data_IF_962830732707
#
_entry.id   IF_962830732707
#
_cell.length_a   1.000
_cell.length_b   1.000
_cell.length_c   1.000
_cell.angle_alpha   90.00
_cell.angle_beta   90.00
_cell.angle_gamma   90.00
#
_symmetry.space_group_name_H-M   'P 1'
#
loop_
_entity.id
_entity.type
_entity.pdbx_description
1 polymer ?
#
# COMPACT_ATOMS: atom_id res chain seq x y z
N UNK A 1 3.10 4.93 -10.30
CA UNK A 1 3.95 4.85 -9.10
C UNK A 1 4.01 3.48 -8.32
N UNK A 2 5.15 3.41 -8.32
CA UNK A 2 5.80 1.67 -7.26
C UNK A 2 4.48 1.58 -5.64
N UNK A 3 4.89 0.64 -5.91
CA UNK A 3 3.57 -0.17 -4.40
C UNK A 3 4.22 0.49 -3.27
N UNK A 4 5.40 0.83 -2.90
CA UNK A 4 6.21 1.12 -2.07
C UNK A 4 6.12 2.47 -1.84
N UNK A 5 6.09 3.26 -3.12
CA UNK A 5 5.57 4.65 -2.90
C UNK A 5 4.26 4.77 -2.38
N UNK A 6 3.04 4.20 -3.31
CA UNK A 6 2.33 4.29 -2.88
C UNK A 6 1.67 4.26 -1.50
N UNK A 7 2.04 2.75 -0.85
CA UNK A 7 1.87 2.93 0.45
C UNK A 7 2.99 4.20 1.69
N UNK A 8 3.71 4.46 1.15
CA UNK A 8 4.43 5.22 1.80
C UNK A 8 3.75 6.72 1.46
N UNK A 9 3.12 6.85 0.72
CA UNK A 9 2.69 8.47 0.28
C UNK A 9 1.25 8.28 1.16
N UNK A 10 0.41 6.97 1.30
CA UNK A 10 -0.69 7.19 2.37
C UNK A 10 -0.63 7.19 3.84
N UNK A 11 0.33 6.57 4.15
CA UNK A 11 1.05 6.11 5.47
C UNK A 11 1.49 8.13 5.89
N UNK A 12 1.63 8.57 4.53
CA UNK A 12 2.36 10.07 5.28
C UNK A 12 1.35 10.63 5.75
N UNK A 13 0.10 10.64 4.73
CA UNK A 13 -0.63 11.09 4.59
C UNK A 13 -1.96 11.12 5.90
N UNK A 14 -1.88 10.26 6.48
CA UNK A 14 -2.25 9.48 7.50
C UNK A 14 -1.56 9.92 8.79
N UNK A 15 -0.61 10.30 8.80
CA UNK A 15 0.40 10.56 9.87
C UNK A 15 0.90 8.95 10.77
N UNK A 16 1.16 8.14 9.39
CA UNK A 16 0.93 6.73 10.34
C UNK A 16 2.01 6.30 9.65
N UNK A 17 2.87 5.91 11.45
CA UNK A 17 4.89 5.32 10.97
C UNK A 17 4.73 3.72 10.68
N UNK A 18 5.83 3.29 10.19
CA UNK A 18 5.99 1.81 10.11
C UNK A 18 5.38 0.81 11.64
N UNK A 19 6.05 1.67 12.86
CA UNK A 19 6.11 1.06 13.59
C UNK A 19 4.28 0.90 14.07
N UNK A 20 3.63 1.79 14.37
CA UNK A 20 1.93 2.06 14.40
C UNK A 20 1.52 0.85 13.57
N UNK A 21 1.84 1.23 12.25
CA UNK A 21 1.22 0.34 10.82
C UNK A 21 1.51 -1.41 11.80
N UNK A 22 2.51 -1.70 12.11
CA UNK A 22 2.57 -2.89 12.36
C UNK A 22 1.89 -3.34 13.81
N UNK A 23 1.60 -2.44 14.65
CA UNK A 23 1.14 -2.82 15.87
C UNK A 23 -0.47 -2.73 15.33
N UNK A 24 -0.90 -2.24 14.51
CA UNK A 24 -2.48 -2.42 14.27
C UNK A 24 -2.61 -4.13 13.38
N UNK A 25 -1.45 -4.06 12.53
CA UNK A 25 -1.53 -5.85 11.80
C UNK A 25 -0.75 -6.84 13.12
N UNK A 26 -0.55 -6.64 14.17
CA UNK A 26 -0.38 -7.32 15.22
C UNK A 26 0.96 -8.12 14.41
N UNK A 27 2.03 -7.44 14.04
CA UNK A 27 3.44 -7.95 13.49
C UNK A 27 4.20 -7.06 14.00
N UNK A 28 5.44 -7.26 13.50
CA UNK A 28 6.99 -6.75 14.29
C UNK A 28 6.94 -5.72 13.17
N UNK A 29 7.61 -4.38 13.72
CA UNK A 29 8.22 -3.35 12.75
C UNK A 29 8.64 -3.69 11.85
N UNK A 30 10.08 -4.37 12.09
CA UNK A 30 11.19 -5.03 11.06
C UNK A 30 10.14 -5.76 9.89
N UNK A 31 8.80 -6.39 9.75
CA UNK A 31 8.69 -7.20 8.98
C UNK A 31 7.68 -6.49 7.84
N UNK A 32 7.05 -5.17 8.98
CA UNK A 32 6.93 -4.32 7.95
C UNK A 32 7.78 -3.23 7.01
N UNK A 33 9.01 -3.03 7.90
CA UNK A 33 9.55 -2.39 7.33
C UNK A 33 10.21 -3.18 6.07
N UNK A 34 10.60 -4.45 6.12
CA UNK A 34 10.99 -5.32 4.68
C UNK A 34 9.69 -5.26 3.86
N UNK A 35 8.84 -5.16 3.80
CA UNK A 35 7.25 -4.78 3.45
C UNK A 35 7.28 -3.42 2.29
N UNK A 36 7.79 -2.92 3.36
CA UNK A 36 7.99 -1.24 3.02
C UNK A 36 8.80 -1.13 1.45
N UNK A 37 10.06 -1.87 1.81
CA UNK A 37 11.50 -2.43 0.41
C UNK A 37 11.19 -3.32 -1.04
N UNK A 38 10.02 -4.15 -0.78
CA UNK A 38 9.31 -4.78 -2.05
C UNK A 38 8.43 -3.83 -3.01
N UNK A 39 8.88 -3.58 -4.13
CA UNK A 39 8.73 -3.74 -4.67
C UNK A 39 7.58 -4.07 -5.75
N UNK A 40 7.39 -6.04 -5.56
CA UNK A 40 6.96 -7.04 -6.15
C UNK A 40 6.18 -7.65 -4.69
N UNK A 41 5.98 -7.18 -4.04
CA UNK A 41 5.07 -7.44 -2.71
C UNK A 41 3.69 -8.17 -3.32
N UNK A 42 3.48 -9.56 -2.60
CA UNK A 42 2.12 -10.33 -3.23
C UNK A 42 0.95 -9.46 -2.34
N UNK A 43 0.20 -9.65 -3.30
CA UNK A 43 -1.19 -9.05 -2.94
C UNK A 43 -1.65 -9.09 -2.05
N UNK A 44 -1.53 -9.91 -1.10
CA UNK A 44 -2.44 -10.84 -0.33
C UNK A 44 -1.73 -9.61 0.93
N UNK A 45 -0.29 -9.92 0.83
CA UNK A 45 0.34 -8.61 2.04
C UNK A 45 0.07 -7.33 1.86
N UNK A 46 0.23 -6.99 0.74
CA UNK A 46 -0.36 -5.05 0.33
C UNK A 46 -1.75 -5.05 0.80
N UNK A 47 -2.62 -6.07 0.47
CA UNK A 47 -4.09 -5.80 0.69
C UNK A 47 -4.15 -5.77 2.27
N UNK A 48 -3.51 -6.20 3.18
CA UNK A 48 -3.78 -6.58 4.59
C UNK A 48 -2.89 -4.64 5.04
N UNK A 49 -2.03 -4.40 4.92
CA UNK A 49 -1.25 -3.27 5.14
C UNK A 49 -2.35 -2.11 4.04
N UNK A 50 -2.74 -2.54 3.15
CA UNK A 50 -3.71 -1.34 2.56
C UNK A 50 -5.08 -1.21 3.69
N UNK A 51 -5.40 -2.24 3.87
CA UNK A 51 -7.39 -2.29 4.99
C UNK A 51 -6.84 -1.48 6.00
N UNK A 52 -5.53 -1.88 6.95
CA UNK A 52 -6.04 -1.06 7.92
C UNK A 52 -5.86 0.38 7.81
N UNK A 53 -5.10 0.92 6.63
CA UNK A 53 -5.05 2.43 6.34
C UNK A 53 -6.53 3.07 5.59
N UNK A 54 -7.32 1.81 5.45
CA UNK A 54 -9.17 2.64 4.80
C UNK A 54 -8.75 2.50 3.86
N UNK A 55 -7.94 1.70 2.82
CA UNK A 55 -7.84 1.58 1.76
C UNK A 55 -8.28 0.16 0.98
N UNK A 56 -8.03 0.23 -0.36
CA UNK A 56 -8.46 -1.15 -0.91
C UNK A 56 -8.22 -1.28 -2.67
N UNK A 57 -7.58 -2.71 -3.00
CA UNK A 57 -7.39 -3.26 -3.94
C UNK A 57 -8.21 -3.50 -4.95
N UNK A 58 -8.42 -2.21 -6.21
CA UNK A 58 -9.33 -2.36 -7.26
C UNK A 58 -8.90 -2.68 -8.64
N UNK A 59 -9.39 -3.37 -9.32
CA UNK A 59 -9.30 -3.94 -10.55
C UNK A 59 -10.04 -3.25 -11.50
N UNK A 60 -9.32 -2.44 -12.63
CA UNK A 60 -10.47 -1.91 -13.47
C UNK A 60 -10.02 -1.99 -15.07
N UNK A 61 -10.56 -1.74 -15.94
CA UNK A 61 -10.31 -1.91 -17.40
C UNK A 61 -9.32 -0.65 -17.66
N UNK A 62 -8.22 -0.51 -18.48
CA UNK A 62 -7.50 -0.16 -18.67
C UNK A 62 -7.59 1.58 -19.05
N UNK A 63 -8.83 1.48 -20.06
CA UNK A 63 -9.33 3.10 -20.19
C UNK A 63 -10.60 3.19 -19.30
N UNK A 64 -10.86 2.50 -18.13
CA UNK A 64 -11.11 3.27 -17.18
C UNK A 64 -11.16 4.82 -16.13
N UNK A 65 -11.72 5.76 -16.06
CA UNK A 65 -11.40 6.91 -15.37
C UNK A 65 -11.15 6.08 -13.67
N UNK A 66 -10.31 6.62 -13.26
CA UNK A 66 -9.46 6.56 -12.01
C UNK A 66 -10.46 7.46 -11.13
N UNK A 67 -11.38 7.01 -10.25
CA UNK A 67 -11.91 8.28 -8.97
C UNK A 67 -10.62 8.74 -8.76
N UNK A 68 -10.97 9.66 -8.27
CA UNK A 68 -10.06 11.37 -7.31
C UNK A 68 -9.65 10.34 -5.89
N UNK A 69 -8.16 10.48 -5.59
CA UNK A 69 -8.13 10.05 -4.28
C UNK A 69 -7.59 8.32 -4.56
N UNK A 70 -7.52 7.99 -5.86
CA UNK A 70 -6.99 6.73 -6.05
C UNK A 70 -5.41 6.76 -6.48
N UNK A 71 -5.20 5.91 -6.06
CA UNK A 71 -3.33 5.25 -7.22
C UNK A 71 -3.49 4.65 -8.09
N UNK A 72 -2.41 4.52 -9.20
CA UNK A 72 -2.59 3.95 -9.99
C UNK A 72 -1.00 3.06 -9.91
N UNK A 73 -0.92 1.97 -10.04
CA UNK A 73 0.42 1.32 -10.08
C UNK A 73 1.11 1.48 -11.31
N UNK A 74 2.17 1.38 -11.35
CA UNK A 74 2.75 1.85 -12.41
C UNK A 74 3.28 0.41 -13.50
N UNK A 75 3.36 0.67 -15.16
CA UNK A 75 3.05 -0.45 -16.05
C UNK A 75 4.48 -0.91 -15.39
N UNK A 76 4.46 -2.20 -15.75
CA UNK A 76 5.49 -3.48 -15.62
C UNK A 76 5.22 -3.67 -17.02
N UNK A 77 6.58 -3.80 -17.46
CA UNK A 77 7.43 -3.67 -19.23
C UNK A 77 7.07 -5.26 -19.27
#
# INVERSE_FOLDING_TARGET
MKTTEIIRDIMSHQDMGTKKLADRLGKKSNVISERLTQDNISIVKLNEMLQVLDYKIVIMPQEARVPAGSYVVEKTK
#
